data_IF_388206687417
#
_entry.id   IF_388206687417
#
_cell.length_a   1.000
_cell.length_b   1.000
_cell.length_c   1.000
_cell.angle_alpha   90.00
_cell.angle_beta   90.00
_cell.angle_gamma   90.00
#
_symmetry.space_group_name_H-M   'P 1'
#
loop_
_entity.id
_entity.type
_entity.pdbx_description
1 polymer ?
#
# COMPACT_ATOMS: atom_id res chain seq x y z
N UNK A 1 -3.95 -1.85 12.49
CA UNK A 1 -2.73 -1.75 12.83
C UNK A 1 -1.75 -1.65 11.83
N UNK A 2 -0.22 -1.27 12.25
CA UNK A 2 0.89 -0.92 11.34
C UNK A 2 0.96 -1.84 9.92
N UNK A 3 1.40 -1.23 8.80
CA UNK A 3 1.67 -2.10 8.03
C UNK A 3 2.73 -3.17 8.21
N UNK A 4 4.10 -2.44 9.15
CA UNK A 4 4.76 -3.95 9.30
C UNK A 4 4.22 -4.92 10.38
N UNK A 5 3.52 -4.68 11.16
CA UNK A 5 2.59 -5.84 11.50
C UNK A 5 1.70 -6.59 10.95
N UNK A 6 1.25 -6.29 9.71
CA UNK A 6 0.58 -7.07 8.93
C UNK A 6 1.29 -8.21 7.91
N UNK A 7 2.38 -7.46 7.94
CA UNK A 7 3.75 -8.24 7.08
C UNK A 7 4.44 -9.15 8.06
N UNK A 8 4.80 -8.84 9.02
CA UNK A 8 5.52 -9.74 10.01
C UNK A 8 4.15 -10.97 10.05
N UNK A 9 2.78 -10.51 10.27
CA UNK A 9 1.65 -11.81 10.46
C UNK A 9 1.62 -12.67 9.04
N UNK A 10 2.03 -12.28 7.53
CA UNK A 10 2.15 -12.78 6.43
C UNK A 10 3.15 -14.07 6.55
N UNK A 11 4.01 -13.38 7.07
CA UNK A 11 5.52 -14.29 7.60
C UNK A 11 5.16 -15.17 8.13
N UNK A 12 5.29 -15.23 9.32
CA UNK A 12 4.94 -16.16 10.79
C UNK A 12 4.43 -16.89 10.33
N UNK A 13 3.14 -16.81 10.48
CA UNK A 13 2.08 -17.42 10.04
C UNK A 13 1.37 -17.75 8.71
N UNK A 14 2.07 -18.56 7.36
CA UNK A 14 1.52 -18.09 6.00
C UNK A 14 0.73 -19.24 5.95
N UNK A 15 0.34 -20.22 6.93
CA UNK A 15 -1.19 -21.08 6.38
C UNK A 15 -2.72 -20.05 7.65
N UNK A 16 -1.96 -19.37 8.04
CA UNK A 16 -3.34 -18.33 8.77
C UNK A 16 -3.94 -17.41 7.60
N UNK A 17 -3.08 -17.17 6.54
CA UNK A 17 -3.39 -16.19 5.17
C UNK A 17 -3.37 -16.84 4.07
N UNK A 18 -3.42 -18.34 4.11
CA UNK A 18 -3.72 -19.18 2.67
C UNK A 18 -4.85 -18.67 1.19
N UNK A 19 -5.58 -17.81 2.02
CA UNK A 19 -6.72 -17.83 0.76
C UNK A 19 -6.89 -16.27 0.37
N UNK A 20 -7.41 -15.60 -0.45
CA UNK A 20 -7.26 -14.47 -0.69
C UNK A 20 -8.00 -13.72 0.25
N UNK A 21 -9.47 -14.49 0.72
CA UNK A 21 -10.53 -13.54 1.93
C UNK A 21 -9.69 -13.58 3.24
N UNK A 22 -8.91 -14.19 3.64
CA UNK A 22 -7.85 -14.45 4.80
C UNK A 22 -7.06 -12.76 4.52
N UNK A 23 -6.47 -12.98 3.45
CA UNK A 23 -5.51 -12.05 3.09
C UNK A 23 -6.09 -10.34 2.84
N UNK A 24 -7.29 -10.40 2.54
CA UNK A 24 -8.27 -8.97 2.33
C UNK A 24 -9.03 -8.86 3.71
N UNK A 25 -9.28 -9.58 5.19
CA UNK A 25 -9.27 -9.46 6.00
C UNK A 25 -8.31 -8.92 7.23
N UNK A 26 -7.04 -9.46 6.54
CA UNK A 26 -5.98 -8.95 6.97
C UNK A 26 -5.60 -7.56 6.70
N UNK A 27 -5.62 -7.49 5.44
CA UNK A 27 -5.26 -5.94 4.65
C UNK A 27 -6.35 -4.97 4.88
N UNK A 28 -7.92 -5.53 5.40
CA UNK A 28 -9.08 -4.58 6.22
C UNK A 28 -9.20 -3.79 7.43
N UNK A 29 -7.91 -4.52 8.32
CA UNK A 29 -7.34 -4.09 9.83
C UNK A 29 -6.34 -3.32 9.80
N UNK A 30 -5.50 -3.00 8.39
CA UNK A 30 -4.63 -2.49 8.36
C UNK A 30 -4.79 -0.42 8.50
N UNK A 31 -4.35 0.21 9.17
CA UNK A 31 -4.74 1.42 9.46
C UNK A 31 -4.87 2.01 7.59
N UNK A 32 -5.67 2.58 7.47
CA UNK A 32 -6.05 3.67 6.32
C UNK A 32 -6.08 5.23 6.42
N UNK A 33 -6.24 5.56 7.84
CA UNK A 33 -5.68 6.85 7.77
C UNK A 33 -4.52 7.37 7.15
N UNK A 34 -4.71 8.40 6.67
CA UNK A 34 -3.18 9.35 6.14
C UNK A 34 -3.72 10.41 7.07
N UNK A 35 -2.41 11.12 7.54
CA UNK A 35 -2.36 12.20 8.38
C UNK A 35 -2.67 14.00 7.11
N UNK A 36 -3.44 14.80 7.26
CA UNK A 36 -3.40 16.08 6.30
C UNK A 36 -4.81 16.69 6.61
N UNK A 37 -4.75 17.70 6.32
CA UNK A 37 -6.26 18.32 6.35
C UNK A 37 -6.52 18.54 5.29
N UNK A 38 -5.67 18.45 3.66
CA UNK A 38 -6.33 18.83 2.70
C UNK A 38 -6.26 17.48 1.97
N UNK A 39 -7.56 16.43 1.74
CA UNK A 39 -7.31 15.37 0.98
C UNK A 39 -7.27 15.50 -0.22
N UNK A 40 -6.30 14.99 -1.25
CA UNK A 40 -5.88 14.79 -2.45
C UNK A 40 -5.91 13.57 -3.27
N UNK A 41 -6.83 13.50 -4.05
CA UNK A 41 -7.06 12.61 -5.30
C UNK A 41 -6.13 12.76 -6.50
N UNK A 42 -5.46 12.16 -7.01
CA UNK A 42 -4.26 12.19 -8.18
C UNK A 42 -4.07 10.89 -8.90
N UNK A 43 -3.97 11.16 -10.02
CA UNK A 43 -4.15 10.19 -11.23
C UNK A 43 -3.27 10.82 -12.29
N UNK A 44 -2.01 10.22 -13.49
CA UNK A 44 -2.25 10.72 -14.69
C UNK A 44 -0.99 11.74 -14.60
N UNK A 45 -0.19 12.00 -15.87
CA UNK A 45 0.40 12.92 -15.96
C UNK A 45 -0.15 14.37 -16.09
N UNK A 46 0.39 15.15 -15.47
CA UNK A 46 0.29 16.55 -15.60
C UNK A 46 0.89 17.46 -16.36
N UNK A 47 2.30 17.11 -17.38
CA UNK A 47 2.90 17.64 -18.15
C UNK A 47 3.98 16.31 -18.72
N UNK A 48 4.52 16.92 -19.44
CA UNK A 48 5.59 15.77 -20.26
C UNK A 48 6.81 15.25 -19.40
N UNK A 49 7.26 14.18 -19.12
CA UNK A 49 7.58 13.75 -17.82
C UNK A 49 7.54 13.78 -16.71
N UNK A 50 6.17 14.38 -16.15
CA UNK A 50 5.67 15.01 -14.92
C UNK A 50 4.17 13.99 -14.55
N UNK A 51 4.49 13.46 -13.61
CA UNK A 51 3.27 12.49 -12.96
C UNK A 51 2.85 13.40 -11.66
N UNK A 52 1.43 13.13 -11.24
CA UNK A 52 0.83 13.63 -10.26
C UNK A 52 1.52 13.33 -8.92
N UNK A 53 2.10 12.55 -9.51
CA UNK A 53 2.90 11.75 -7.65
C UNK A 53 3.94 12.78 -7.52
N UNK A 54 4.91 13.07 -8.20
CA UNK A 54 6.03 13.63 -8.30
C UNK A 54 5.49 15.62 -7.37
N UNK A 55 4.15 15.82 -8.31
CA UNK A 55 3.67 16.47 -7.44
C UNK A 55 3.36 16.96 -6.24
N UNK A 56 2.36 15.26 -5.64
CA UNK A 56 2.05 15.12 -4.17
C UNK A 56 3.58 15.21 -3.13
N UNK A 57 4.43 14.56 -3.90
CA UNK A 57 6.20 14.19 -3.79
C UNK A 57 6.59 15.70 -2.85
N UNK A 58 6.65 16.51 -4.09
CA UNK A 58 7.17 17.91 -3.96
C UNK A 58 6.22 18.68 -2.84
N UNK A 59 5.08 18.68 -2.79
CA UNK A 59 4.04 19.15 -1.69
C UNK A 59 4.41 18.45 -0.49
N UNK A 60 4.73 17.21 0.09
CA UNK A 60 4.59 16.53 1.05
C UNK A 60 6.36 17.10 1.64
N UNK A 61 7.44 16.93 0.91
CA UNK A 61 8.59 17.50 0.99
C UNK A 61 8.64 19.33 1.22
N UNK A 62 8.08 20.06 1.01
CA UNK A 62 7.93 21.07 1.46
C UNK A 62 7.08 21.39 2.73
N UNK A 63 6.35 19.70 3.63
CA UNK A 63 5.74 20.28 4.73
C UNK A 63 4.43 20.92 4.57
N UNK A 64 3.82 20.83 3.40
CA UNK A 64 2.33 20.98 3.53
C UNK A 64 1.60 20.11 4.00
N UNK A 65 0.36 20.53 4.31
CA UNK A 65 -0.83 19.80 5.50
C UNK A 65 -1.55 18.62 4.37
N UNK A 66 -1.03 18.24 3.50
CA UNK A 66 -1.93 17.49 2.47
C UNK A 66 -1.85 15.92 2.87
N UNK A 67 -3.30 15.30 2.68
CA UNK A 67 -3.43 13.77 3.26
C UNK A 67 -3.62 12.96 1.61
N UNK A 68 -2.38 11.99 2.00
CA UNK A 68 -1.99 11.41 0.94
C UNK A 68 -2.13 9.64 1.56
N UNK A 69 -3.29 9.67 0.47
CA UNK A 69 -3.86 7.90 0.92
C UNK A 69 -2.66 7.11 1.01
N UNK A 70 -2.31 7.11 -0.31
CA UNK A 70 -1.14 6.18 -0.68
C UNK A 70 -0.05 6.38 0.36
N UNK A 71 -0.23 6.94 1.29
CA UNK A 71 1.29 7.67 2.36
C UNK A 71 0.53 6.25 3.86
N UNK A 72 -0.96 6.22 3.92
CA UNK A 72 -1.23 5.25 4.69
C UNK A 72 -0.77 3.72 4.65
N UNK A 73 -0.76 2.99 6.17
CA UNK A 73 -0.35 2.08 6.74
C UNK A 73 -0.86 1.33 5.77
N UNK A 74 -2.27 0.90 5.37
CA UNK A 74 -2.62 -0.02 4.47
C UNK A 74 -2.34 0.51 2.96
N UNK A 75 -2.17 1.23 2.23
CA UNK A 75 -1.33 1.37 1.35
C UNK A 75 0.18 0.83 1.45
N UNK A 76 0.96 1.19 2.45
CA UNK A 76 2.29 0.62 2.48
C UNK A 76 2.15 -0.90 2.60
N UNK A 77 1.40 -1.26 3.15
CA UNK A 77 1.38 -2.75 3.68
C UNK A 77 0.74 -3.24 1.74
N UNK A 78 0.01 -2.84 1.46
CA UNK A 78 -1.11 -3.63 -0.45
C UNK A 78 0.32 -3.46 -1.02
N UNK A 79 1.52 -2.31 -1.08
CA UNK A 79 2.75 -2.36 -2.24
C UNK A 79 4.05 -2.80 -1.61
N UNK A 80 4.02 -3.96 -0.87
CA UNK A 80 4.52 -4.90 0.13
C UNK A 80 4.88 -5.74 -1.09
N UNK A 81 5.99 -6.39 -0.94
CA UNK A 81 6.68 -7.88 -1.74
C UNK A 81 5.76 -8.87 -1.03
N UNK A 82 5.64 -8.73 0.42
CA UNK A 82 4.66 -9.52 1.07
C UNK A 82 3.92 -10.19 0.94
N UNK A 83 2.78 -8.93 0.83
CA UNK A 83 1.73 -9.16 0.09
C UNK A 83 1.29 -9.55 -1.38
N UNK A 84 2.24 -8.82 -1.81
CA UNK A 84 2.35 -9.78 -3.37
C UNK A 84 2.27 -10.84 -3.60
N UNK A 85 3.39 -11.69 -2.55
CA UNK A 85 3.62 -13.00 -2.51
C UNK A 85 2.40 -13.44 -1.84
N UNK A 86 2.03 -13.25 -0.55
CA UNK A 86 0.92 -13.99 -0.52
C UNK A 86 -0.09 -13.92 -1.27
N UNK A 87 -0.61 -12.99 -2.27
CA UNK A 87 -2.05 -13.09 -3.01
C UNK A 87 -1.44 -13.72 -4.07
N UNK A 88 -0.04 -13.88 -4.70
CA UNK A 88 0.31 -14.49 -5.65
C UNK A 88 0.45 -16.57 -5.75
N UNK A 89 0.57 -16.56 -4.06
CA UNK A 89 0.27 -18.15 -3.79
C UNK A 89 -1.14 -18.25 -3.46
N UNK A 90 -1.74 -17.81 -3.00
CA UNK A 90 -3.45 -17.93 -2.80
C UNK A 90 -3.98 -18.02 -3.96
N UNK A 91 -3.65 -17.20 -5.04
CA UNK A 91 -3.94 -17.68 -6.65
C UNK A 91 -3.60 -18.51 -7.49
N UNK A 92 -2.47 -19.10 -7.36
CA UNK A 92 -1.76 -19.80 -7.52
C UNK A 92 -1.12 -19.54 -8.69
N UNK A 93 -0.44 -17.79 -8.73
CA UNK A 93 0.35 -17.04 -9.88
C UNK A 93 1.58 -17.78 -9.48
N UNK A 94 3.01 -17.22 -10.50
CA UNK A 94 4.17 -17.12 -10.11
C UNK A 94 4.20 -15.73 -9.47
N UNK A 95 5.10 -15.61 -8.49
CA UNK A 95 5.09 -14.39 -7.97
C UNK A 95 5.57 -13.64 -9.09
N UNK A 96 5.52 -12.58 -9.47
CA UNK A 96 6.05 -11.81 -10.63
C UNK A 96 7.05 -10.68 -9.50
N UNK A 97 8.59 -10.44 -10.10
CA UNK A 97 9.28 -9.54 -9.51
C UNK A 97 8.95 -8.27 -10.15
N UNK A 98 8.63 -7.65 -9.09
CA UNK A 98 8.28 -6.12 -9.07
C UNK A 98 9.10 -5.43 -9.74
N UNK A 99 8.95 -4.79 -10.87
CA UNK A 99 10.20 -4.30 -11.16
C UNK A 99 10.25 -2.77 -10.99
#
# INVERSE_FOLDING_TARGET
MSAKDAIDLLHKNPGAYATPEQIRTLAARVDANATGRLTVLYSGGVGKGVWSSDVIDGMVAAGEDVRVIDKSQAAKFMKSEAFYSAIARAYDIPPQPLK
#
